data_IF_959524782728
#
_entry.id   IF_959524782728
#
_cell.length_a   1.000
_cell.length_b   1.000
_cell.length_c   1.000
_cell.angle_alpha   90.00
_cell.angle_beta   90.00
_cell.angle_gamma   90.00
#
_symmetry.space_group_name_H-M   'P 1'
#
loop_
_entity.id
_entity.type
_entity.pdbx_description
1 polymer ?
#
# COMPACT_ATOMS: atom_id res chain seq x y z
N UNK A 1 -10.57 -2.98 -5.90
CA UNK A 1 -10.63 -1.06 -5.25
C UNK A 1 -10.43 -0.31 -6.56
N UNK A 2 -8.92 -0.24 -6.64
CA UNK A 2 -8.56 1.18 -7.58
C UNK A 2 -9.06 1.00 -8.79
N UNK A 3 -9.24 0.37 -9.61
CA UNK A 3 -9.93 -0.27 -10.81
C UNK A 3 -11.44 0.84 -10.74
N UNK A 4 -11.90 0.18 -9.67
CA UNK A 4 -13.48 0.66 -9.84
C UNK A 4 -13.49 1.87 -9.64
N UNK A 5 -12.60 2.48 -8.39
CA UNK A 5 -12.54 3.47 -8.39
C UNK A 5 -12.05 4.73 -9.51
N UNK A 6 -11.25 4.23 -10.30
CA UNK A 6 -10.94 4.95 -11.70
C UNK A 6 -11.64 4.68 -13.26
N UNK A 7 -13.04 4.11 -12.81
CA UNK A 7 -13.48 3.45 -13.64
C UNK A 7 -12.96 2.55 -14.52
N UNK A 8 -11.67 1.85 -14.57
CA UNK A 8 -11.17 1.23 -15.13
C UNK A 8 -11.85 -0.18 -15.53
N UNK A 9 -11.37 -1.19 -16.13
CA UNK A 9 -11.74 -2.92 -16.22
C UNK A 9 -10.89 -3.73 -15.01
N UNK A 10 -9.31 -3.62 -15.05
CA UNK A 10 -8.29 -3.61 -14.50
C UNK A 10 -7.31 -2.73 -14.17
N UNK A 11 -6.43 -3.08 -13.50
CA UNK A 11 -5.08 -2.31 -13.11
C UNK A 11 -4.23 -3.89 -12.97
N UNK A 12 -3.15 -3.71 -13.66
CA UNK A 12 -1.87 -4.45 -13.52
C UNK A 12 -0.70 -3.81 -12.91
N UNK A 13 0.51 -4.34 -12.66
CA UNK A 13 0.95 -3.98 -11.20
C UNK A 13 2.28 -3.23 -12.25
N UNK A 14 2.15 -3.18 -13.48
CA UNK A 14 3.17 -1.80 -14.09
C UNK A 14 2.10 -0.55 -13.84
N UNK A 15 0.62 -0.66 -13.56
CA UNK A 15 -0.42 0.46 -13.72
C UNK A 15 -0.26 0.66 -12.03
N UNK A 16 0.17 -0.01 -11.07
CA UNK A 16 0.11 0.51 -10.18
C UNK A 16 0.59 2.05 -9.62
N UNK A 17 1.54 2.62 -10.43
CA UNK A 17 2.06 3.93 -10.17
C UNK A 17 1.20 4.89 -10.46
N UNK A 18 1.13 4.88 -11.83
CA UNK A 18 0.09 5.88 -12.67
C UNK A 18 -1.56 5.64 -12.23
N UNK A 19 -1.70 4.47 -11.81
CA UNK A 19 -3.41 4.44 -11.10
C UNK A 19 -2.97 5.29 -9.30
N UNK A 20 -2.37 4.96 -8.71
CA UNK A 20 -2.06 5.23 -7.69
C UNK A 20 -2.04 6.99 -7.30
N UNK A 21 -1.30 7.44 -8.45
CA UNK A 21 -1.30 8.81 -8.67
C UNK A 21 -2.44 9.55 -9.27
N UNK A 22 -3.03 8.84 -10.12
CA UNK A 22 -4.82 9.37 -10.66
C UNK A 22 -5.50 9.58 -9.47
N UNK A 23 -5.28 8.51 -8.26
CA UNK A 23 -5.84 8.23 -7.30
C UNK A 23 -5.78 9.80 -6.25
N UNK A 24 -4.53 10.03 -6.47
CA UNK A 24 -4.08 11.28 -5.11
C UNK A 24 -4.67 12.51 -6.09
N UNK A 25 -4.72 12.47 -7.51
CA UNK A 25 -5.08 14.04 -7.84
C UNK A 25 -6.49 13.97 -7.74
N UNK A 26 -7.19 12.48 -7.44
CA UNK A 26 -8.83 12.87 -7.33
C UNK A 26 -9.16 13.27 -5.75
N UNK A 27 -8.51 12.70 -4.98
CA UNK A 27 -8.93 12.71 -2.94
C UNK A 27 -7.96 13.46 -2.93
N UNK A 28 -6.07 14.00 -2.77
CA UNK A 28 -5.63 14.86 -2.43
C UNK A 28 -4.79 14.68 -1.06
N UNK A 29 -5.18 13.62 -0.94
CA UNK A 29 -4.68 12.83 0.26
C UNK A 29 -3.47 11.93 -0.33
N UNK A 30 -2.19 11.24 1.06
CA UNK A 30 -1.24 10.59 0.16
C UNK A 30 -2.78 8.97 0.34
N UNK A 31 -1.22 8.56 -0.75
CA UNK A 31 -2.14 7.09 -1.03
C UNK A 31 -1.63 6.07 -1.07
N UNK A 32 -1.84 4.82 -0.35
CA UNK A 32 -1.04 3.78 -0.18
C UNK A 32 -2.32 2.78 -1.15
N UNK A 33 -1.88 2.30 -1.91
CA UNK A 33 -2.15 1.28 -3.56
C UNK A 33 -1.81 0.06 -3.25
N UNK A 34 -2.09 -1.14 -2.34
CA UNK A 34 -1.65 -2.20 -2.16
C UNK A 34 -2.13 -3.66 -3.72
N UNK A 35 -1.18 -4.65 -3.67
CA UNK A 35 -1.26 -5.32 -4.89
C UNK A 35 -0.71 -6.62 -4.49
N UNK A 36 -1.69 -7.08 -3.02
CA UNK A 36 -1.18 -8.49 -3.00
C UNK A 36 -2.54 -9.18 -3.00
N UNK A 37 -3.21 -9.03 -3.77
CA UNK A 37 -4.06 -9.72 -4.87
C UNK A 37 -3.40 -9.60 -6.45
N UNK A 38 -2.77 -9.02 -6.93
CA UNK A 38 -1.99 -9.69 -7.89
C UNK A 38 -0.98 -10.46 -7.91
N UNK A 39 -1.14 -11.59 -9.37
CA UNK A 39 -0.69 -12.96 -9.44
C UNK A 39 0.82 -13.03 -8.98
N UNK A 40 1.45 -11.63 -9.16
CA UNK A 40 3.05 -11.80 -8.71
C UNK A 40 3.19 -11.93 -7.60
N UNK A 41 4.61 -11.21 -6.59
CA UNK A 41 5.27 -11.18 -5.80
C UNK A 41 3.96 -9.94 -5.00
N UNK A 42 3.75 -9.47 -3.76
CA UNK A 42 2.94 -9.02 -3.28
C UNK A 42 3.97 -7.31 -3.27
N UNK A 43 3.06 -5.97 -4.13
CA UNK A 43 4.05 -4.88 -4.24
C UNK A 43 2.73 -3.95 -3.85
N UNK A 44 3.31 -3.18 -2.60
CA UNK A 44 2.20 -1.75 -2.59
C UNK A 44 3.36 -0.77 -3.43
N UNK A 45 2.43 0.19 -3.97
CA UNK A 45 2.86 1.71 -3.98
C UNK A 45 2.45 2.97 -2.96
N UNK A 46 3.32 3.40 -2.69
CA UNK A 46 3.12 4.61 -1.59
C UNK A 46 2.80 6.04 -3.10
N UNK A 47 1.81 6.77 -3.18
CA UNK A 47 2.46 8.08 -3.19
C UNK A 47 1.90 9.29 -2.54
N UNK A 48 2.63 10.38 -2.54
CA UNK A 48 2.16 11.47 -1.67
C UNK A 48 2.60 12.95 -2.16
N UNK A 49 2.37 13.77 -1.46
CA UNK A 49 2.16 15.13 -2.52
C UNK A 49 3.36 15.68 -1.44
N UNK A 50 4.55 15.85 -1.44
CA UNK A 50 5.69 16.28 -0.93
C UNK A 50 5.69 18.21 -1.36
N UNK A 51 5.50 18.92 -0.69
CA UNK A 51 5.65 20.56 -1.31
C UNK A 51 4.69 20.73 -2.64
N UNK A 52 5.52 21.04 -3.63
CA UNK A 52 4.78 20.92 -5.20
C UNK A 52 5.50 19.76 -6.08
N UNK A 53 5.92 18.57 -5.23
CA UNK A 53 6.55 17.54 -6.06
C UNK A 53 5.14 16.66 -5.61
N UNK A 54 5.34 15.33 -6.45
CA UNK A 54 4.65 14.28 -6.21
C UNK A 54 5.59 13.00 -6.08
N UNK A 55 6.01 12.33 -4.92
CA UNK A 55 6.69 11.46 -4.57
C UNK A 55 6.25 9.91 -4.31
N UNK A 56 6.47 9.00 -5.25
CA UNK A 56 6.49 7.59 -4.89
C UNK A 56 7.54 6.70 -4.38
N UNK A 57 6.88 6.24 -3.54
CA UNK A 57 7.60 4.62 -3.29
C UNK A 57 6.80 3.21 -3.44
N UNK A 58 7.86 2.52 -4.10
CA UNK A 58 7.28 1.06 -4.10
C UNK A 58 7.84 0.39 -3.25
N UNK A 59 7.23 -0.26 -2.64
CA UNK A 59 7.49 -1.45 -1.27
C UNK A 59 7.26 -3.00 -1.85
N UNK A 60 7.79 -3.82 -2.51
CA UNK A 60 7.87 -5.34 -2.96
C UNK A 60 8.24 -5.93 -1.24
N UNK A 61 7.56 -7.60 -1.64
CA UNK A 61 7.75 -8.20 -0.78
C UNK A 61 7.54 -9.57 -1.07
N UNK A 62 8.40 -10.88 -0.30
CA UNK A 62 8.03 -12.05 -0.89
C UNK A 62 6.88 -12.62 -0.76
N UNK A 63 5.92 -13.53 -1.58
CA UNK A 63 4.52 -13.80 -0.97
C UNK A 63 4.97 -14.74 -0.25
N UNK A 64 4.46 -14.87 1.05
CA UNK A 64 4.26 -15.69 2.36
C UNK A 64 3.32 -17.18 1.76
N UNK A 65 3.29 -18.25 1.41
CA UNK A 65 2.40 -19.44 1.04
C UNK A 65 1.10 -19.23 2.39
N UNK A 66 0.13 -20.10 1.61
CA UNK A 66 -1.37 -19.72 2.74
C UNK A 66 -2.07 -18.93 2.14
N UNK A 67 -3.52 -19.38 2.32
CA UNK A 67 -4.63 -18.34 2.47
C UNK A 67 -4.91 -17.61 3.56
N UNK A 68 -4.45 -16.41 3.23
CA UNK A 68 -4.23 -15.19 4.59
C UNK A 68 -5.45 -14.16 4.27
N UNK A 69 -6.65 -13.95 5.08
CA UNK A 69 -7.53 -12.80 5.54
C UNK A 69 -7.15 -11.86 6.57
N UNK A 70 -7.85 -10.83 6.51
CA UNK A 70 -7.44 -9.62 7.21
C UNK A 70 -5.82 -9.42 7.26
N UNK A 71 -4.82 -8.83 6.19
CA UNK A 71 -3.86 -8.59 6.30
C UNK A 71 -4.11 -7.34 5.59
N UNK A 72 -5.25 -7.15 4.79
CA UNK A 72 -5.38 -5.80 4.67
C UNK A 72 -5.69 -4.25 6.00
N UNK A 73 -7.13 -5.43 6.44
CA UNK A 73 -7.62 -4.70 7.63
C UNK A 73 -5.95 -4.24 8.39
N UNK A 74 -5.19 -5.35 8.99
CA UNK A 74 -3.84 -5.08 9.71
C UNK A 74 -3.16 -4.14 9.28
N UNK A 75 -2.84 -4.03 8.08
CA UNK A 75 -2.03 -3.02 7.42
C UNK A 75 -2.67 -1.76 7.74
N UNK A 76 -4.06 -1.67 7.38
CA UNK A 76 -4.86 -0.32 7.32
C UNK A 76 -4.71 0.12 8.96
N UNK A 77 -4.79 -0.51 10.02
CA UNK A 77 -4.25 -0.74 11.24
C UNK A 77 -3.75 -0.29 12.08
N UNK A 78 -2.63 -0.94 11.05
CA UNK A 78 -0.52 -0.40 11.69
C UNK A 78 -1.16 0.90 10.57
N UNK A 79 -0.89 1.04 9.83
CA UNK A 79 -0.55 2.54 9.24
C UNK A 79 -1.47 3.64 10.19
N UNK A 80 -2.62 3.13 10.50
CA UNK A 80 -3.48 4.50 11.12
C UNK A 80 -2.98 4.90 12.85
N UNK A 81 -2.07 3.63 13.32
CA UNK A 81 -1.65 3.46 14.65
C UNK A 81 -0.41 4.32 14.77
N UNK A 82 0.23 3.79 13.56
CA UNK A 82 1.53 4.69 13.69
C UNK A 82 1.06 6.23 13.26
N UNK A 83 0.36 6.71 12.41
CA UNK A 83 0.22 7.71 11.95
C UNK A 83 -0.23 8.53 13.61
N UNK A 84 -0.95 8.07 14.21
CA UNK A 84 -1.35 8.91 15.16
C UNK A 84 -0.05 9.18 16.83
N UNK A 85 0.49 7.90 15.96
CA UNK A 85 2.53 8.43 16.94
C UNK A 85 2.95 9.12 16.23
N UNK A 86 2.49 9.93 15.06
CA UNK A 86 3.73 11.07 14.57
C UNK A 86 4.29 10.57 13.58
N UNK A 87 4.43 9.30 13.57
CA UNK A 87 5.46 8.59 12.12
C UNK A 87 4.56 9.42 10.26
N UNK A 88 5.91 9.45 9.99
CA UNK A 88 5.75 9.89 8.25
C UNK A 88 4.82 8.73 7.54
N UNK A 89 3.79 9.15 6.33
CA UNK A 89 3.37 7.95 5.91
C UNK A 89 4.08 6.20 5.56
N UNK A 90 5.54 7.35 4.99
CA UNK A 90 5.91 6.07 4.65
C UNK A 90 6.78 5.25 5.74
N UNK A 91 6.58 6.06 7.13
CA UNK A 91 7.31 4.72 8.09
C UNK A 91 6.36 4.36 8.71
N UNK A 92 5.05 4.71 8.79
CA UNK A 92 4.13 3.97 8.87
C UNK A 92 3.50 3.12 8.35
N UNK A 93 3.87 2.94 6.96
CA UNK A 93 3.75 2.20 5.85
C UNK A 93 4.79 1.20 6.52
N UNK A 94 6.05 1.31 6.43
CA UNK A 94 6.70 -0.12 6.82
C UNK A 94 6.74 -0.80 7.58
N UNK A 95 6.08 0.34 8.86
CA UNK A 95 6.19 -1.07 10.22
C UNK A 95 4.28 -1.57 10.22
N UNK A 96 3.61 -1.02 9.02
CA UNK A 96 2.29 -1.44 9.47
C UNK A 96 2.81 -2.90 8.72
N UNK A 97 3.55 -2.87 7.19
CA UNK A 97 3.98 -4.45 6.47
C UNK A 97 4.69 -5.13 7.44
N UNK A 98 5.91 -4.57 8.26
CA UNK A 98 6.32 -5.17 9.05
C UNK A 98 5.57 -6.29 10.29
N UNK A 99 5.03 -5.41 10.92
CA UNK A 99 3.02 -6.02 11.90
C UNK A 99 2.81 -7.31 11.01
N UNK A 100 2.52 -6.92 9.55
CA UNK A 100 1.45 -7.72 8.86
C UNK A 100 2.70 -9.18 8.42
N UNK A 101 3.87 -8.90 8.51
CA UNK A 101 4.89 -10.43 7.79
C UNK A 101 5.13 -10.95 9.15
N UNK A 102 5.05 -10.34 10.80
CA UNK A 102 5.57 -10.76 11.78
C UNK A 102 3.90 -11.74 12.18
N UNK A 103 2.56 -11.20 11.87
CA UNK A 103 1.45 -12.00 11.78
C UNK A 103 1.14 -12.84 11.22
N UNK A 104 2.18 -13.10 9.36
CA UNK A 104 1.93 -14.36 9.06
C UNK A 104 3.09 -15.06 9.09
N UNK A 105 3.63 -15.42 10.13
CA UNK A 105 5.40 -15.97 10.74
C UNK A 105 6.17 -15.53 10.25
N UNK A 106 6.20 -14.73 9.33
CA UNK A 106 7.66 -14.64 8.93
C UNK A 106 9.02 -13.76 9.79
N UNK A 107 9.99 -13.99 10.20
CA UNK A 107 11.08 -13.81 11.02
C UNK A 107 11.07 -12.28 10.58
N UNK A 108 11.24 -11.38 11.09
CA UNK A 108 11.65 -9.83 10.90
C UNK A 108 13.24 -9.80 10.93
#
# INVERSE_FOLDING_TARGET
EAAALLGRPSIEREEMDEAARAILAFGGCAVVLTGGHLADEPRDVLVERARDRIRSESLAASRIPGKHRGTGCTLAFGIAAALADGASIGDALRSARALVRARLGEAL
#
